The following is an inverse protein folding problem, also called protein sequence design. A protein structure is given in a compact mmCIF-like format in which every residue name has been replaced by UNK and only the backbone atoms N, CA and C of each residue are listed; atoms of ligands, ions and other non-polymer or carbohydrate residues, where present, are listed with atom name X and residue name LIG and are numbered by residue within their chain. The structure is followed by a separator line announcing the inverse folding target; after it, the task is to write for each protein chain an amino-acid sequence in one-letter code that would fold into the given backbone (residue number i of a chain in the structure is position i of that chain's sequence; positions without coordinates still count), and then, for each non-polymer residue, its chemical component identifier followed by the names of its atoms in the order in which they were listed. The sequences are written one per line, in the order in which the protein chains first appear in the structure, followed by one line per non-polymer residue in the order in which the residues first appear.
data_IF_654553193260
#
_entry.id   IF_654553193260
#
_cell.length_a   1.000
_cell.length_b   1.000
_cell.length_c   1.000
_cell.angle_alpha   90.00
_cell.angle_beta   90.00
_cell.angle_gamma   90.00
#
_symmetry.space_group_name_H-M   'P 1'
#
loop_
_entity.id
_entity.type
_entity.pdbx_description
1 polymer ?
#
# COMPACT_ATOMS: atom_id res chain seq x y z
N UNK A 1 -7.86 -2.85 -9.18
CA UNK A 1 -6.84 -2.95 -8.07
C UNK A 1 -5.92 -2.02 -9.03
N UNK A 2 -4.94 -1.19 -8.73
CA UNK A 2 -3.89 -0.55 -9.71
C UNK A 2 -2.92 -0.95 -9.24
N UNK A 3 -1.73 -1.26 -10.09
CA UNK A 3 -0.41 -2.01 -10.12
C UNK A 3 0.43 -0.21 -9.69
N UNK A 4 1.22 -0.43 -8.40
CA UNK A 4 1.80 0.69 -8.33
C UNK A 4 3.12 0.44 -7.78
N UNK A 5 3.75 1.10 -8.36
CA UNK A 5 5.24 1.05 -8.55
C UNK A 5 5.77 1.25 -7.47
N UNK A 6 6.91 0.87 -6.66
CA UNK A 6 7.64 1.31 -5.24
C UNK A 6 8.94 1.98 -6.09
N UNK A 7 8.78 2.71 -5.77
CA UNK A 7 10.40 3.87 -5.97
C UNK A 7 10.83 3.73 -4.68
N UNK A 8 12.43 3.73 -5.05
CA UNK A 8 13.40 3.58 -3.58
C UNK A 8 14.12 4.97 -4.04
N UNK A 9 14.91 5.65 -3.13
CA UNK A 9 15.65 6.70 -3.56
C UNK A 9 16.58 6.82 -2.20
N UNK A 10 17.69 7.06 -2.53
CA UNK A 10 19.16 7.43 -2.04
C UNK A 10 19.79 6.30 -1.25
N UNK A 11 19.76 5.27 -1.94
CA UNK A 11 19.83 3.55 -1.66
C UNK A 11 21.89 3.55 -2.16
N UNK A 12 22.55 3.04 -1.39
CA UNK A 12 22.28 2.23 0.13
C UNK A 12 21.88 3.25 1.31
N UNK A 13 20.65 3.55 1.97
CA UNK A 13 20.47 4.21 3.05
C UNK A 13 21.52 4.64 3.86
N UNK A 14 22.78 4.02 4.29
CA UNK A 14 24.19 3.61 4.83
C UNK A 14 24.60 5.24 4.63
N UNK A 15 25.04 5.31 3.41
CA UNK A 15 25.96 5.69 2.82
C UNK A 15 25.15 7.49 2.50
N UNK A 16 23.49 7.50 2.39
CA UNK A 16 23.32 8.80 2.09
C UNK A 16 23.60 10.11 2.98
N UNK A 17 24.45 10.53 1.94
CA UNK A 17 24.71 11.91 2.35
C UNK A 17 23.78 12.99 1.83
N UNK A 18 23.44 13.87 3.44
CA UNK A 18 22.39 15.24 2.91
C UNK A 18 22.64 16.46 2.34
N UNK A 19 22.00 16.79 1.21
CA UNK A 19 21.63 17.09 0.53
C UNK A 19 21.24 18.99 0.70
N UNK A 20 21.81 19.72 -0.18
CA UNK A 20 20.71 21.70 0.16
C UNK A 20 19.45 21.14 0.84
N UNK A 21 18.54 20.34 -0.30
CA UNK A 21 17.39 20.39 -0.54
C UNK A 21 16.94 19.50 0.99
N UNK A 22 17.59 18.29 1.43
CA UNK A 22 16.99 18.18 3.05
C UNK A 22 16.97 19.06 4.20
N UNK A 23 18.15 19.86 3.91
CA UNK A 23 18.29 20.89 4.78
C UNK A 23 17.04 21.96 4.79
N UNK A 24 17.31 22.15 3.64
CA UNK A 24 15.47 23.39 3.73
C UNK A 24 13.98 22.28 3.87
N UNK A 25 14.18 21.10 3.54
CA UNK A 25 12.51 20.74 4.07
C UNK A 25 12.75 20.18 5.77
N UNK A 26 14.20 20.12 5.85
CA UNK A 26 13.91 19.75 7.14
C UNK A 26 13.35 21.17 8.42
N UNK A 27 14.04 22.31 8.02
CA UNK A 27 13.92 23.86 8.03
C UNK A 27 12.28 23.78 8.14
N UNK A 28 11.69 23.54 6.64
CA UNK A 28 10.32 23.55 6.53
C UNK A 28 9.36 22.99 7.46
N UNK A 29 9.94 22.05 7.88
CA UNK A 29 9.16 21.06 8.67
C UNK A 29 9.06 21.27 10.38
N UNK A 30 10.32 22.18 10.69
CA UNK A 30 10.29 22.56 12.11
C UNK A 30 10.06 23.88 11.71
N UNK A 31 9.83 24.72 10.51
CA UNK A 31 8.88 25.75 10.87
C UNK A 31 7.07 25.58 10.82
N UNK A 32 6.72 24.34 9.96
CA UNK A 32 5.60 24.35 10.12
C UNK A 32 5.19 23.61 11.59
N UNK A 33 5.97 22.91 12.06
CA UNK A 33 5.37 22.98 13.76
C UNK A 33 5.67 23.72 14.33
N UNK A 34 6.44 24.64 14.74
CA UNK A 34 6.33 26.11 15.51
C UNK A 34 5.14 26.69 15.11
N UNK A 35 5.03 26.90 13.66
CA UNK A 35 3.43 27.17 13.09
C UNK A 35 2.26 26.85 13.66
N UNK A 36 2.05 25.56 14.00
CA UNK A 36 0.87 24.46 14.23
C UNK A 36 0.89 24.74 16.02
N UNK A 37 2.27 24.55 16.78
CA UNK A 37 1.97 24.97 18.00
C UNK A 37 1.57 26.04 18.46
N UNK A 38 2.19 27.08 17.75
CA UNK A 38 1.36 28.56 17.79
C UNK A 38 0.00 29.03 18.01
N UNK A 39 -0.81 28.02 16.89
CA UNK A 39 -2.33 28.06 16.41
C UNK A 39 -2.83 27.26 17.58
N UNK A 40 -2.34 26.23 17.75
CA UNK A 40 -2.70 25.11 19.01
C UNK A 40 -2.81 26.14 19.76
N UNK A 41 -2.18 26.52 20.52
CA UNK A 41 -1.57 27.38 21.65
C UNK A 41 -3.20 28.63 21.94
N UNK A 42 -3.27 29.36 20.64
CA UNK A 42 -4.06 30.33 20.52
C UNK A 42 -6.05 29.37 20.55
N UNK A 43 -5.74 28.23 19.81
CA UNK A 43 -6.85 27.83 19.99
C UNK A 43 -7.46 27.17 21.21
N UNK A 44 -6.46 26.88 22.10
CA UNK A 44 -6.63 26.39 23.19
C UNK A 44 -6.96 27.08 24.65
N UNK A 45 -6.12 28.65 24.08
CA UNK A 45 -6.86 30.03 24.74
C UNK A 45 -7.95 30.44 24.81
N UNK A 46 -8.82 30.07 23.82
CA UNK A 46 -9.98 30.74 22.97
C UNK A 46 -10.84 29.13 23.76
N UNK A 47 -10.81 28.04 23.59
CA UNK A 47 -11.23 26.64 24.29
C UNK A 47 -11.65 27.33 26.15
N UNK A 48 -10.73 27.70 26.69
CA UNK A 48 -10.49 28.06 28.29
C UNK A 48 -11.74 29.09 28.33
N UNK A 49 -11.37 29.93 27.23
CA UNK A 49 -12.52 31.41 27.55
C UNK A 49 -13.92 30.99 27.57
N UNK A 50 -13.91 29.60 26.61
CA UNK A 50 -15.69 29.51 26.38
C UNK A 50 -15.80 28.05 26.80
N UNK A 51 -16.22 27.53 27.40
CA UNK A 51 -16.60 26.20 27.96
C UNK A 51 -17.77 25.69 26.93
N UNK A 52 -18.72 26.05 26.23
CA UNK A 52 -19.47 25.74 25.54
C UNK A 52 -19.15 25.11 24.19
N UNK A 53 -17.74 26.44 23.69
CA UNK A 53 -17.03 25.84 22.38
C UNK A 53 -16.35 24.71 22.62
N UNK A 54 -15.23 23.99 24.22
CA UNK A 54 -14.84 23.13 24.70
C UNK A 54 -15.59 21.85 24.85
N UNK A 55 -16.91 22.07 25.20
CA UNK A 55 -17.87 20.59 25.23
C UNK A 55 -18.21 20.28 23.53
N UNK A 56 -18.35 21.27 22.69
CA UNK A 56 -18.47 21.12 21.53
C UNK A 56 -17.40 20.31 20.82
N UNK A 57 -16.33 20.88 20.87
CA UNK A 57 -15.08 20.56 20.41
C UNK A 57 -14.58 18.92 21.09
N UNK A 58 -14.94 18.91 21.83
CA UNK A 58 -14.82 17.82 22.62
C UNK A 58 -15.66 16.02 22.43
N UNK A 59 -16.66 16.56 22.04
CA UNK A 59 -18.24 15.75 21.76
C UNK A 59 -17.57 15.55 19.67
N UNK A 60 -16.94 16.49 19.24
CA UNK A 60 -16.53 15.90 17.97
C UNK A 60 -15.23 14.92 17.58
N UNK A 61 -14.30 15.41 18.75
CA UNK A 61 -13.13 14.63 19.03
C UNK A 61 -13.25 12.76 19.18
N UNK A 62 -14.52 13.40 19.87
CA UNK A 62 -14.73 11.79 20.52
C UNK A 62 -15.57 11.11 19.43
N UNK A 63 -16.71 11.61 18.68
CA UNK A 63 -16.81 10.70 17.15
C UNK A 63 -16.04 10.95 16.59
N UNK A 64 -14.96 11.48 15.85
CA UNK A 64 -13.94 11.23 15.34
C UNK A 64 -12.94 10.07 15.78
N UNK A 65 -12.45 9.54 17.14
CA UNK A 65 -12.18 8.45 17.60
C UNK A 65 -12.66 7.68 17.64
N UNK A 66 -14.22 7.54 17.70
CA UNK A 66 -14.51 6.24 17.47
C UNK A 66 -15.47 5.86 15.56
N UNK A 67 -15.15 6.24 14.97
CA UNK A 67 -14.75 6.63 13.59
C UNK A 67 -13.65 5.90 13.45
N UNK A 68 -12.28 6.72 13.28
CA UNK A 68 -11.07 6.17 13.60
C UNK A 68 -11.11 4.25 14.08
N UNK A 69 -11.54 4.08 15.42
CA UNK A 69 -11.56 2.96 16.07
C UNK A 69 -12.29 1.66 14.90
N UNK A 70 -13.13 2.19 14.20
CA UNK A 70 -13.92 1.35 13.42
C UNK A 70 -13.18 1.05 11.75
N UNK A 71 -12.54 1.72 11.51
CA UNK A 71 -11.38 2.16 10.31
C UNK A 71 -9.87 1.30 10.83
N UNK A 72 -9.78 0.31 10.67
CA UNK A 72 -8.64 -0.73 10.43
C UNK A 72 -8.24 -1.21 9.40
N UNK A 73 -7.00 0.11 8.75
CA UNK A 73 -6.72 -0.65 7.38
C UNK A 73 -6.03 -1.96 7.43
N UNK A 74 -6.35 -2.96 6.43
CA UNK A 74 -6.38 -3.89 6.43
C UNK A 74 -4.31 -4.35 6.66
N UNK A 75 -4.04 -5.60 7.59
CA UNK A 75 -2.11 -5.45 7.10
C UNK A 75 -1.76 -5.64 5.77
N UNK A 76 -2.68 -6.40 4.63
CA UNK A 76 -2.54 -6.69 3.11
C UNK A 76 -2.41 -5.11 2.16
N UNK A 77 -3.13 -4.10 3.36
CA UNK A 77 -3.13 -3.19 2.27
C UNK A 77 -1.90 -1.86 2.66
N UNK A 78 -0.90 -2.51 4.09
CA UNK A 78 0.09 -2.43 4.48
C UNK A 78 1.04 -2.46 3.62
N UNK A 79 2.00 -1.44 2.94
CA UNK A 79 3.25 -1.09 2.34
C UNK A 79 4.29 -0.66 3.80
N UNK A 80 5.50 -1.55 3.76
CA UNK A 80 6.84 -0.97 4.69
C UNK A 80 7.60 -0.73 4.07
N UNK A 81 8.27 0.39 4.52
CA UNK A 81 9.09 1.46 4.51
C UNK A 81 10.46 0.96 5.26
N UNK A 82 11.55 1.12 4.49
CA UNK A 82 12.67 1.30 5.60
C UNK A 82 13.15 2.86 5.16
N UNK A 83 13.44 3.56 5.89
CA UNK A 83 13.81 4.75 6.17
C UNK A 83 14.61 6.02 6.26
N UNK A 84 15.64 6.61 5.79
CA UNK A 84 16.58 7.44 6.66
C UNK A 84 15.88 8.82 7.22
N UNK A 85 16.23 8.81 8.19
CA UNK A 85 15.28 10.41 9.15
C UNK A 85 16.85 11.08 8.97
N UNK A 86 16.42 12.46 8.69
CA UNK A 86 17.65 13.85 8.51
C UNK A 86 18.54 13.77 9.65
N UNK A 87 18.27 13.17 10.59
CA UNK A 87 18.93 12.50 11.96
C UNK A 87 20.06 11.53 12.05
N UNK A 88 19.93 10.80 10.58
CA UNK A 88 20.70 9.98 10.45
C UNK A 88 20.27 8.48 10.68
N UNK A 89 19.16 8.67 11.82
CA UNK A 89 18.84 6.88 11.72
C UNK A 89 18.26 6.91 10.72
N UNK A 90 17.89 5.36 10.68
CA UNK A 90 17.31 4.53 9.91
C UNK A 90 16.08 3.51 10.19
N UNK A 91 15.18 4.11 10.50
CA UNK A 91 13.90 3.29 10.63
C UNK A 91 12.66 2.66 9.73
N UNK A 92 12.01 2.12 10.83
CA UNK A 92 10.75 1.46 9.49
C UNK A 92 9.24 2.14 9.39
N UNK A 93 9.10 2.35 8.62
CA UNK A 93 7.46 3.59 8.61
C UNK A 93 6.68 2.32 7.78
N UNK A 94 5.74 2.55 7.68
CA UNK A 94 4.24 2.15 7.60
C UNK A 94 3.12 2.82 6.68
N UNK A 95 2.50 2.73 5.41
CA UNK A 95 2.31 3.65 4.82
C UNK A 95 0.95 2.83 4.03
N UNK A 96 0.06 3.44 3.69
CA UNK A 96 -1.44 2.53 2.61
C UNK A 96 -0.42 1.83 1.24
N UNK A 97 -0.49 0.57 0.71
CA UNK A 97 0.23 0.50 -0.19
C UNK A 97 0.02 0.97 -1.80
N UNK A 98 -1.06 2.03 -1.85
CA UNK A 98 -1.19 2.72 -3.04
C UNK A 98 -0.34 3.92 -2.86
N UNK A 99 0.68 4.05 -2.09
CA UNK A 99 1.39 4.99 -1.89
C UNK A 99 2.97 4.73 -2.55
N UNK A 100 3.12 5.09 -3.08
CA UNK A 100 4.67 4.57 -4.52
C UNK A 100 5.66 5.07 -3.61
N UNK A 101 5.42 5.80 -2.55
CA UNK A 101 6.39 6.03 -1.90
C UNK A 101 5.89 6.84 -0.48
N UNK A 102 7.19 6.68 0.53
CA UNK A 102 6.57 6.87 1.74
C UNK A 102 6.04 8.69 2.37
N UNK A 103 6.94 9.49 1.33
CA UNK A 103 6.67 11.06 1.82
C UNK A 103 5.47 11.53 0.94
N UNK A 104 4.59 10.59 0.46
CA UNK A 104 3.09 11.45 -0.21
C UNK A 104 2.35 11.71 1.24
N UNK A 105 0.84 12.69 0.50
CA UNK A 105 0.31 12.84 1.60
C UNK A 105 0.35 13.26 2.83
N UNK A 106 1.27 14.57 2.62
CA UNK A 106 2.21 14.81 3.75
C UNK A 106 2.66 14.29 5.09
N UNK A 107 3.12 13.09 4.67
CA UNK A 107 3.56 12.13 5.82
C UNK A 107 5.35 12.05 5.47
N UNK A 108 5.78 13.50 5.00
CA UNK A 108 7.44 13.70 4.53
C UNK A 108 8.13 13.62 5.98
N UNK A 109 7.58 13.77 6.93
CA UNK A 109 8.44 13.50 8.18
C UNK A 109 7.94 12.93 9.29
N UNK A 110 8.99 12.83 10.31
CA UNK A 110 8.24 12.02 11.59
C UNK A 110 8.79 12.22 12.89
N UNK A 111 8.33 12.06 13.64
CA UNK A 111 9.39 11.93 15.38
C UNK A 111 10.26 10.53 15.08
N UNK A 112 11.32 11.15 15.29
CA UNK A 112 12.44 9.82 14.95
C UNK A 112 12.25 8.91 15.81
N UNK A 113 11.96 7.83 16.15
CA UNK A 113 11.80 7.00 17.74
C UNK A 113 13.24 6.61 18.66
N UNK A 114 14.62 6.55 18.00
CA UNK A 114 15.82 6.70 18.46
C UNK A 114 16.54 7.92 19.04
N UNK A 115 16.27 8.90 18.74
CA UNK A 115 16.43 9.79 19.06
C UNK A 115 15.83 11.41 19.58
N UNK A 116 14.54 10.89 18.98
CA UNK A 116 13.18 11.96 19.73
C UNK A 116 13.08 12.92 19.06
N UNK A 117 13.90 13.41 17.96
CA UNK A 117 13.89 14.43 17.19
C UNK A 117 12.52 14.48 15.94
N UNK A 118 11.90 15.60 16.75
CA UNK A 118 10.50 15.87 15.84
C UNK A 118 10.56 17.27 15.36
N UNK A 119 9.89 17.33 14.33
CA UNK A 119 9.93 16.41 12.62
C UNK A 119 11.54 15.74 12.75
N UNK A 120 11.52 15.17 12.30
CA UNK A 120 12.73 14.57 11.08
C UNK A 120 12.09 14.27 9.79
N UNK A 121 12.83 14.78 8.73
CA UNK A 121 12.42 14.99 7.35
C UNK A 121 12.91 12.93 6.89
N UNK A 122 12.43 12.70 6.52
CA UNK A 122 12.38 11.59 5.21
C UNK A 122 13.12 12.33 4.52
N UNK A 123 14.79 11.15 4.71
CA UNK A 123 15.71 11.87 3.15
C UNK A 123 15.74 10.88 2.57
N UNK A 124 16.14 9.69 2.76
CA UNK A 124 16.31 8.29 1.80
C UNK A 124 15.46 7.00 2.31
N UNK A 125 14.80 6.67 1.27
CA UNK A 125 13.64 5.47 1.53
C UNK A 125 14.03 4.46 0.82
N UNK A 126 13.76 3.19 1.09
CA UNK A 126 13.67 1.42 -0.14
C UNK A 126 12.55 1.04 0.94
N UNK A 127 11.61 0.40 -0.11
CA UNK A 127 10.23 -0.26 -0.07
C UNK A 127 10.83 -2.12 0.76
N UNK A 128 10.67 -2.28 1.99
CA UNK A 128 10.26 -3.79 2.26
C UNK A 128 9.31 -4.93 1.26
N UNK A 129 8.33 -4.12 1.50
CA UNK A 129 7.00 -5.14 0.72
C UNK A 129 5.67 -4.84 1.92
N UNK A 130 4.84 -5.56 1.45
CA UNK A 130 3.12 -5.35 2.42
C UNK A 130 3.77 -6.12 3.49
N UNK A 131 2.77 -5.75 4.58
CA UNK A 131 2.77 -6.21 5.94
C UNK A 131 2.00 -7.59 5.97
N UNK A 132 1.07 -8.28 5.32
CA UNK A 132 0.22 -8.98 5.12
C UNK A 132 0.10 -9.39 3.70
N UNK A 133 -0.41 -10.95 3.54
CA UNK A 133 -0.64 -11.37 2.15
C UNK A 133 -2.08 -10.99 2.16
N UNK A 134 -2.47 -10.99 0.91
CA UNK A 134 -3.88 -10.63 0.32
C UNK A 134 -4.91 -11.79 0.98
N UNK A 135 -5.72 -11.58 1.01
CA UNK A 135 -6.63 -13.44 1.37
C UNK A 135 -7.17 -13.70 -0.15
N UNK A 136 -6.44 -14.76 0.12
CA UNK A 136 -6.45 -16.07 -1.40
C UNK A 136 -8.03 -15.92 -1.59
N UNK A 137 -8.03 -15.09 -3.00
CA UNK A 137 -9.42 -15.62 -3.35
C UNK A 137 -9.97 -16.77 -3.16
N UNK A 138 -11.14 -16.63 -2.60
CA UNK A 138 -12.35 -17.97 -2.63
C UNK A 138 -11.56 -18.69 -4.41
N UNK A 139 -10.86 -20.06 -4.18
CA UNK A 139 -10.78 -21.21 -5.05
C UNK A 139 -11.85 -20.88 -5.97
N UNK A 140 -12.27 -20.37 -7.14
CA UNK A 140 -13.55 -20.64 -8.16
C UNK A 140 -13.53 -21.68 -8.30
N UNK A 141 -15.07 -22.46 -7.57
CA UNK A 141 -15.61 -23.54 -7.49
C UNK A 141 -15.30 -24.28 -8.51
N UNK A 142 -14.19 -25.28 -8.66
CA UNK A 142 -14.26 -26.04 -9.80
C UNK A 142 -15.15 -25.78 -10.81
N UNK A 143 -14.99 -24.65 -11.99
CA UNK A 143 -16.31 -25.70 -12.95
C UNK A 143 -16.42 -26.87 -13.25
N UNK A 144 -17.96 -27.12 -13.29
CA UNK A 144 -18.08 -28.84 -13.41
C UNK A 144 -17.16 -29.34 -14.60
N UNK A 145 -16.12 -30.33 -14.05
CA UNK A 145 -15.39 -30.29 -14.77
C UNK A 145 -15.75 -30.98 -16.49
N UNK A 146 -15.52 -30.65 -18.11
CA UNK A 146 -16.85 -31.43 -18.81
C UNK A 146 -16.51 -32.62 -18.36
N UNK A 147 -17.98 -33.76 -18.84
CA UNK A 147 -17.84 -35.11 -18.79
C UNK A 147 -17.25 -35.62 -19.26
N UNK A 148 -15.71 -36.20 -18.89
CA UNK A 148 -15.03 -37.42 -19.16
C UNK A 148 -15.75 -37.82 -20.34
N UNK A 149 -15.50 -38.14 -21.92
CA UNK A 149 -15.93 -38.99 -22.15
C UNK A 149 -16.27 -40.18 -21.91
N UNK A 150 -17.05 -41.48 -21.97
CA UNK A 150 -16.65 -42.81 -21.70
C UNK A 150 -15.81 -43.26 -22.63
N UNK A 151 -15.20 -44.53 -22.70
CA UNK A 151 -14.33 -45.33 -23.31
C UNK A 151 -15.14 -45.89 -24.30
N UNK A 152 -16.48 -46.03 -24.17
CA UNK A 152 -17.50 -46.49 -25.73
C UNK A 152 -17.61 -45.28 -26.17
N UNK A 153 -18.09 -44.43 -25.78
CA UNK A 153 -17.70 -43.10 -27.03
C UNK A 153 -16.78 -42.21 -27.69
N UNK A 154 -15.18 -42.76 -27.06
CA UNK A 154 -14.05 -42.76 -27.50
C UNK A 154 -13.84 -43.35 -28.81
N UNK A 155 -14.45 -44.71 -28.28
CA UNK A 155 -13.88 -46.21 -29.71
C UNK A 155 -15.33 -45.85 -30.58
N UNK A 156 -16.54 -45.44 -30.45
CA UNK A 156 -17.87 -44.72 -31.70
C UNK A 156 -16.70 -43.65 -32.45
N UNK A 157 -16.47 -43.04 -31.93
CA UNK A 157 -15.84 -41.66 -32.47
C UNK A 157 -14.70 -42.22 -33.28
N UNK A 158 -13.62 -42.54 -32.77
CA UNK A 158 -12.39 -43.29 -33.30
C UNK A 158 -12.99 -44.00 -34.43
N UNK A 159 -14.07 -44.86 -34.39
CA UNK A 159 -14.39 -45.45 -35.90
C UNK A 159 -14.94 -45.14 -36.85
N UNK A 160 -15.93 -43.75 -36.08
CA UNK A 160 -16.37 -42.86 -37.53
C UNK A 160 -15.16 -41.98 -38.20
N UNK A 161 -13.75 -41.78 -37.34
CA UNK A 161 -12.93 -40.37 -38.23
C UNK A 161 -11.98 -41.37 -38.79
N UNK A 162 -11.91 -43.03 -38.31
CA UNK A 162 -11.43 -43.55 -39.24
C UNK A 162 -12.04 -44.18 -41.08
N UNK A 163 -13.48 -44.77 -40.60
CA UNK A 163 -13.83 -44.78 -41.72
C UNK A 163 -14.47 -43.36 -43.02
N UNK A 164 -14.20 -42.20 -42.20
CA UNK A 164 -14.17 -40.93 -42.65
C UNK A 164 -12.43 -40.61 -43.37
N UNK A 165 -11.77 -41.06 -42.82
CA UNK A 165 -10.13 -40.57 -43.13
C UNK A 165 -10.28 -41.59 -44.51
N UNK A 166 -10.79 -43.00 -44.49
CA UNK A 166 -10.75 -44.20 -45.43
C UNK A 166 -11.29 -43.41 -46.35
N UNK A 167 -12.60 -42.92 -46.62
CA UNK A 167 -13.42 -42.24 -47.51
C UNK A 167 -12.29 -40.74 -48.18
N UNK A 168 -11.18 -40.65 -47.46
CA UNK A 168 -11.07 -39.06 -47.80
C UNK A 168 -9.74 -39.46 -48.62
N UNK A 169 -8.85 -40.88 -48.33
CA UNK A 169 -7.65 -41.21 -48.73
C UNK A 169 -8.56 -41.99 -50.16
N UNK A 170 -9.31 -43.20 -50.43
CA UNK A 170 -10.06 -43.20 -51.55
C UNK A 170 -10.34 -42.09 -52.91
N UNK A 171 -10.81 -40.93 -52.07
CA UNK A 171 -10.94 -40.01 -52.47
C UNK A 171 -10.13 -39.05 -53.09
N UNK A 172 -9.42 -39.04 -52.15
CA UNK A 172 -7.84 -38.28 -52.82
C UNK A 172 -6.59 -39.08 -53.72
N UNK A 173 -7.30 -40.25 -54.23
CA UNK A 173 -6.17 -41.79 -54.61
C UNK A 173 -6.88 -41.70 -56.12
N UNK A 174 -7.93 -40.80 -56.38
CA UNK A 174 -8.61 -40.87 -58.41
C UNK A 174 -8.42 -39.23 -58.74
N UNK A 175 -7.29 -38.60 -58.03
CA UNK A 175 -6.20 -37.28 -58.81
C UNK A 175 -4.87 -37.78 -59.40
#
# INVERSE_FOLDING_TARGET
MREVEYESYGCPLENYQLTRADHRQQKQSEDIRCWVEKQAAEEKAKERADPALAAGRRAVVEKVLDMLRSCQTPEHDIMRWRVRLYCGHIVKTRRHRENGKPTLHGSSSMQCPECGKDPSAIVAFEPIGLAGQPPSLPKPAASPSPKRPTRAELEQRVAALERENERLRSRGSEG
#
